data_IF_233914488168
#
_entry.id   IF_233914488168
#
_cell.length_a   1.000
_cell.length_b   1.000
_cell.length_c   1.000
_cell.angle_alpha   90.00
_cell.angle_beta   90.00
_cell.angle_gamma   90.00
#
_symmetry.space_group_name_H-M   'P 1'
#
loop_
_entity.id
_entity.type
_entity.pdbx_description
1 polymer ?
#
# COMPACT_ATOMS: atom_id res chain seq x y z
N UNK A 1 -23.90 14.05 29.74
CA UNK A 1 -22.55 13.10 29.65
C UNK A 1 -23.79 12.22 28.78
N UNK A 2 -24.41 12.45 27.43
CA UNK A 2 -23.73 12.25 26.23
C UNK A 2 -23.33 10.87 25.51
N UNK A 3 -24.27 10.10 25.59
CA UNK A 3 -24.51 8.48 24.88
C UNK A 3 -24.62 8.50 23.36
N UNK A 4 -24.71 9.65 22.60
CA UNK A 4 -25.88 9.70 21.58
C UNK A 4 -25.32 10.58 20.45
N UNK A 5 -24.05 10.35 20.24
CA UNK A 5 -22.42 10.63 19.62
C UNK A 5 -21.19 10.62 19.38
N UNK A 6 -21.83 8.27 18.75
CA UNK A 6 -20.87 8.28 18.63
C UNK A 6 -21.34 7.38 17.17
N UNK A 7 -20.58 8.69 15.75
CA UNK A 7 -20.86 8.62 14.92
C UNK A 7 -19.70 7.54 14.85
N UNK A 8 -20.41 5.99 14.34
CA UNK A 8 -19.03 4.90 13.92
C UNK A 8 -18.45 5.44 12.42
N UNK A 9 -17.13 6.13 12.71
CA UNK A 9 -16.15 6.22 11.44
C UNK A 9 -16.57 5.03 10.51
N UNK A 10 -17.34 5.58 9.78
CA UNK A 10 -18.23 4.37 8.36
C UNK A 10 -16.35 3.93 7.82
N UNK A 11 -16.15 2.77 7.84
CA UNK A 11 -14.68 2.45 7.49
C UNK A 11 -14.90 2.20 6.28
N UNK A 12 -13.36 3.20 5.77
CA UNK A 12 -13.24 3.95 4.49
C UNK A 12 -13.06 2.48 3.99
N UNK A 13 -13.83 1.36 3.51
CA UNK A 13 -13.86 -0.03 2.70
C UNK A 13 -13.15 0.81 1.45
N UNK A 14 -12.25 0.72 1.33
CA UNK A 14 -11.31 0.80 -0.04
C UNK A 14 -12.34 -0.41 -0.71
N UNK A 15 -12.78 -0.37 -1.89
CA UNK A 15 -14.40 -0.85 -2.79
C UNK A 15 -12.92 -1.80 -3.31
N UNK A 16 -12.28 -2.43 -3.37
CA UNK A 16 -10.69 -3.38 -3.70
C UNK A 16 -11.59 -4.60 -3.54
N UNK A 17 -12.13 -4.92 -4.83
CA UNK A 17 -12.63 -6.81 -4.92
C UNK A 17 -11.30 -7.43 -4.91
N UNK A 18 -11.93 -8.65 -3.58
CA UNK A 18 -10.80 -9.55 -3.43
C UNK A 18 -9.71 -10.01 -4.21
N UNK A 19 -10.03 -10.32 -5.58
CA UNK A 19 -9.22 -10.31 -6.65
C UNK A 19 -8.51 -8.78 -7.15
N UNK A 20 -8.77 -7.81 -7.16
CA UNK A 20 -8.17 -6.42 -7.11
C UNK A 20 -7.15 -6.37 -5.64
N UNK A 21 -7.56 -7.24 -4.48
CA UNK A 21 -6.73 -6.77 -3.28
C UNK A 21 -5.50 -7.77 -3.29
N UNK A 22 -5.40 -9.26 -3.58
CA UNK A 22 -4.69 -10.11 -4.05
C UNK A 22 -3.54 -9.35 -5.19
N UNK A 23 -3.63 -9.08 -5.72
CA UNK A 23 -2.94 -8.16 -7.19
C UNK A 23 -2.47 -7.21 -6.03
N UNK A 24 -3.23 -6.11 -5.56
CA UNK A 24 -2.09 -5.14 -5.08
C UNK A 24 -1.50 -5.65 -3.80
N UNK A 25 -1.55 -6.92 -2.85
CA UNK A 25 -0.59 -7.40 -1.94
C UNK A 25 0.60 -7.60 -2.28
N UNK A 26 0.24 -8.71 -3.81
CA UNK A 26 1.32 -9.27 -4.51
C UNK A 26 2.62 -7.57 -5.57
N UNK A 27 1.70 -6.89 -5.39
CA UNK A 27 2.88 -5.63 -6.20
C UNK A 27 3.35 -4.98 -5.12
N UNK A 28 2.91 -4.81 -3.83
CA UNK A 28 3.69 -4.46 -2.65
C UNK A 28 4.66 -5.36 -2.07
N UNK A 29 4.35 -6.68 -2.17
CA UNK A 29 5.38 -7.64 -1.76
C UNK A 29 6.35 -7.59 -2.59
N UNK A 30 6.36 -7.33 -3.55
CA UNK A 30 8.06 -6.67 -5.05
C UNK A 30 8.27 -5.90 -4.53
N UNK A 31 7.99 -4.70 -4.35
CA UNK A 31 8.30 -3.54 -3.58
C UNK A 31 9.28 -3.64 -1.92
N UNK A 32 8.48 -4.34 -1.07
CA UNK A 32 9.12 -4.52 -0.01
C UNK A 32 10.78 -5.83 -0.12
N UNK A 33 10.40 -6.38 -0.79
CA UNK A 33 11.85 -7.04 -1.28
C UNK A 33 12.48 -5.96 -1.95
N UNK A 34 12.60 -5.05 -2.67
CA UNK A 34 13.16 -4.37 -3.96
C UNK A 34 14.07 -3.03 -2.27
N UNK A 35 13.01 -2.89 -1.89
CA UNK A 35 13.84 -1.82 -0.93
C UNK A 35 14.21 -2.16 0.12
N UNK A 36 14.09 -3.67 0.61
CA UNK A 36 15.09 -4.10 1.65
C UNK A 36 16.34 -4.76 0.92
N UNK A 37 16.89 -4.67 -0.19
CA UNK A 37 18.07 -4.99 -1.06
C UNK A 37 18.65 -3.28 -1.04
N UNK A 38 18.09 -2.70 -1.00
CA UNK A 38 17.94 -1.25 -1.62
C UNK A 38 18.53 -0.21 -0.35
N UNK A 39 19.84 0.81 -0.70
CA UNK A 39 20.21 1.52 0.19
C UNK A 39 19.07 2.51 0.02
N UNK A 40 18.51 3.30 1.22
CA UNK A 40 17.60 4.14 1.03
C UNK A 40 18.12 5.60 1.58
N UNK A 41 19.46 5.20 1.32
CA UNK A 41 19.85 7.01 0.85
C UNK A 41 20.16 7.21 -0.61
N UNK A 42 20.30 5.82 -1.15
CA UNK A 42 20.37 6.30 -2.76
C UNK A 42 18.99 6.57 -3.31
N UNK A 43 18.86 7.63 -3.57
CA UNK A 43 17.67 8.01 -4.14
C UNK A 43 17.44 7.85 -5.43
N UNK A 44 17.80 7.02 -6.24
CA UNK A 44 17.65 6.00 -7.53
C UNK A 44 17.12 4.57 -7.23
N UNK A 45 17.75 4.31 -6.54
CA UNK A 45 17.32 2.97 -5.82
C UNK A 45 15.61 3.11 -5.56
N UNK A 46 15.87 4.20 -4.76
CA UNK A 46 14.37 3.81 -4.09
C UNK A 46 13.15 4.33 -5.65
N UNK A 47 13.50 5.39 -5.94
CA UNK A 47 12.74 5.69 -7.40
C UNK A 47 12.71 4.12 -8.19
N UNK A 48 13.55 3.41 -8.59
CA UNK A 48 12.97 2.13 -9.16
C UNK A 48 12.66 1.30 -8.73
N UNK A 49 12.87 1.21 -6.89
CA UNK A 49 11.25 0.20 -6.73
C UNK A 49 10.27 0.87 -6.60
N UNK A 50 9.94 2.07 -6.32
CA UNK A 50 8.73 3.03 -6.42
C UNK A 50 7.84 2.53 -7.60
N UNK A 51 8.73 2.51 -8.81
CA UNK A 51 8.11 2.57 -10.25
C UNK A 51 7.84 1.63 -10.53
N UNK A 52 8.30 0.30 -10.14
CA UNK A 52 7.74 -1.15 -10.03
C UNK A 52 7.07 -1.63 -9.46
N UNK A 53 6.30 -0.71 -8.11
CA UNK A 53 4.97 -0.58 -7.51
C UNK A 53 3.76 -0.27 -8.21
N UNK A 54 3.62 1.21 -8.72
CA UNK A 54 3.13 1.76 -9.82
C UNK A 54 3.30 0.75 -10.95
N UNK A 55 4.21 0.50 -11.82
CA UNK A 55 3.73 -0.72 -13.29
C UNK A 55 2.53 -1.77 -12.46
N UNK A 56 2.90 -1.99 -11.58
CA UNK A 56 2.20 -3.66 -11.22
C UNK A 56 0.92 -3.40 -10.17
N UNK A 57 0.75 -2.20 -10.18
CA UNK A 57 -0.77 -1.81 -10.17
C UNK A 57 -2.13 -1.20 -11.01
#
# INVERSE_FOLDING_TARGET
>A
MNQSQCHRIQSVQVLVDSKDRETTWDAVEVYFNCISECDLNDRDCTISCTRQLRDAS
#
